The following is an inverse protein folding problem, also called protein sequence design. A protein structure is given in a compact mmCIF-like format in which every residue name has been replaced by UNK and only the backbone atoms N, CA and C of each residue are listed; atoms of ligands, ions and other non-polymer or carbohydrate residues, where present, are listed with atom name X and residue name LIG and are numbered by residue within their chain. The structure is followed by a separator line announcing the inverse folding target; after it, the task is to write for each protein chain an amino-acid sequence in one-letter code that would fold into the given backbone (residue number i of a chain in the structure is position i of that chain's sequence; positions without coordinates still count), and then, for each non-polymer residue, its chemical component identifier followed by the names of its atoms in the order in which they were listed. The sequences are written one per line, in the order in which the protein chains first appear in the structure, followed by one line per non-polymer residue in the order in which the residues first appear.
data_IF_083254819636
#
_entry.id   IF_083254819636
#
_cell.length_a   1.000
_cell.length_b   1.000
_cell.length_c   1.000
_cell.angle_alpha   90.00
_cell.angle_beta   90.00
_cell.angle_gamma   90.00
#
_symmetry.space_group_name_H-M   'P 1'
#
loop_
_entity.id
_entity.type
_entity.pdbx_description
1 polymer ?
#
# COMPACT_ATOMS: atom_id res chain seq x y z
N UNK A 1 4.92 -1.79 -23.74
CA UNK A 1 4.52 -0.93 -22.54
C UNK A 1 3.18 -1.64 -22.47
N UNK A 2 2.38 -1.90 -23.15
CA UNK A 2 1.06 -3.09 -22.81
C UNK A 2 0.88 -3.98 -22.09
N UNK A 3 2.13 -4.76 -22.11
CA UNK A 3 2.45 -5.97 -21.19
C UNK A 3 2.07 -5.69 -19.74
N UNK A 4 2.81 -4.07 -19.35
CA UNK A 4 3.38 -3.67 -18.37
C UNK A 4 2.07 -3.45 -17.41
N UNK A 5 1.46 -2.60 -17.99
CA UNK A 5 -0.20 -2.01 -17.92
C UNK A 5 -1.45 -3.90 -17.44
N UNK A 6 -0.91 -4.56 -18.34
CA UNK A 6 -1.34 -6.24 -17.59
C UNK A 6 -1.00 -6.72 -16.70
N UNK A 7 0.18 -6.04 -16.04
CA UNK A 7 0.42 -6.52 -14.47
C UNK A 7 1.04 -5.51 -13.61
N UNK A 8 0.23 -4.42 -13.59
CA UNK A 8 0.37 -3.14 -12.67
C UNK A 8 -0.14 -3.81 -11.74
N UNK A 9 -0.88 -4.87 -11.33
CA UNK A 9 -1.16 -4.34 -9.49
C UNK A 9 -0.23 -5.93 -8.99
N UNK A 10 0.66 -6.66 -10.04
CA UNK A 10 1.30 -7.67 -9.66
C UNK A 10 2.73 -6.97 -8.89
N UNK A 11 2.74 -6.64 -9.94
CA UNK A 11 3.79 -5.27 -10.21
C UNK A 11 4.25 -4.63 -9.09
N UNK A 12 3.35 -3.69 -8.72
CA UNK A 12 2.48 -2.72 -7.61
C UNK A 12 2.61 -3.72 -6.10
N UNK A 13 2.25 -4.84 -5.96
CA UNK A 13 2.67 -5.62 -5.40
C UNK A 13 3.87 -6.06 -4.64
N UNK A 14 4.75 -6.57 -5.69
CA UNK A 14 5.94 -6.83 -5.38
C UNK A 14 6.87 -5.67 -5.30
N UNK A 15 6.96 -4.99 -5.33
CA UNK A 15 7.63 -3.47 -5.68
C UNK A 15 7.43 -2.75 -3.88
N UNK A 16 6.24 -2.52 -4.09
CA UNK A 16 5.65 -1.79 -2.98
C UNK A 16 5.39 -2.81 -1.41
N UNK A 17 4.87 -4.14 -1.52
CA UNK A 17 5.20 -4.97 -0.74
C UNK A 17 6.01 -5.73 -0.63
N UNK A 18 6.19 -6.68 -1.34
CA UNK A 18 7.11 -7.83 -0.97
C UNK A 18 9.01 -7.16 -0.74
N UNK A 19 9.03 -6.34 -1.64
CA UNK A 19 10.42 -5.61 -1.86
C UNK A 19 10.19 -4.42 -1.04
N UNK A 20 9.50 -3.62 -0.52
CA UNK A 20 9.91 -2.99 1.21
C UNK A 20 9.95 -3.78 2.17
N UNK A 21 9.14 -4.78 2.13
CA UNK A 21 9.17 -6.05 3.51
C UNK A 21 10.92 -6.87 3.48
N UNK A 22 11.24 -6.70 2.26
CA UNK A 22 12.23 -7.21 2.31
C UNK A 22 13.59 -5.94 2.75
N UNK A 23 13.26 -5.01 2.30
CA UNK A 23 14.31 -3.92 2.64
C UNK A 23 14.18 -3.55 3.69
N UNK A 24 13.16 -3.07 4.26
CA UNK A 24 12.58 -3.48 5.64
C UNK A 24 13.98 -4.12 6.96
N UNK A 25 13.78 -5.33 6.43
CA UNK A 25 14.45 -6.38 7.22
C UNK A 25 15.71 -6.17 7.14
N UNK A 26 15.99 -5.78 6.10
CA UNK A 26 17.78 -5.41 5.94
C UNK A 26 18.16 -4.33 6.69
N UNK A 27 17.61 -3.51 6.24
CA UNK A 27 17.91 -2.22 6.87
C UNK A 27 17.97 -1.97 8.06
N UNK A 28 16.96 -2.98 9.28
CA UNK A 28 16.44 -2.57 10.25
C UNK A 28 17.48 -3.47 10.89
N UNK A 29 18.41 -4.51 10.65
CA UNK A 29 19.32 -5.42 11.14
C UNK A 29 19.94 -4.77 12.09
N UNK A 30 21.08 -3.58 11.36
CA UNK A 30 22.07 -2.93 12.12
C UNK A 30 21.38 -2.34 13.73
N UNK A 31 19.72 -1.89 13.44
CA UNK A 31 18.92 -1.39 14.64
C UNK A 31 18.69 -2.64 15.60
N UNK A 32 18.38 -3.70 15.64
CA UNK A 32 18.17 -5.04 16.24
C UNK A 32 19.88 -5.09 16.55
N UNK A 33 20.63 -5.12 16.38
CA UNK A 33 22.25 -5.25 16.76
C UNK A 33 22.39 -4.56 17.88
N UNK A 34 21.93 -3.18 17.75
CA UNK A 34 22.13 -2.09 18.25
C UNK A 34 20.97 -2.33 19.27
N UNK A 35 19.91 -2.94 19.86
CA UNK A 35 18.98 -2.93 20.98
C UNK A 35 17.90 -2.05 20.33
N UNK A 36 17.79 -1.22 20.15
CA UNK A 36 17.01 -0.14 19.07
C UNK A 36 15.49 -0.94 19.01
N UNK A 37 15.68 -2.15 18.56
CA UNK A 37 13.86 -2.62 18.29
C UNK A 37 14.27 -4.09 18.20
N UNK A 38 13.15 -4.90 18.49
CA UNK A 38 13.46 -6.40 18.59
C UNK A 38 13.48 -6.93 17.48
N UNK A 39 13.57 -8.40 17.17
CA UNK A 39 13.38 -9.07 16.16
C UNK A 39 11.99 -9.20 15.83
N UNK A 40 11.61 -9.42 16.92
CA UNK A 40 9.78 -9.87 16.70
C UNK A 40 8.94 -8.26 16.43
N UNK A 41 9.48 -7.23 17.03
CA UNK A 41 8.72 -5.60 16.12
C UNK A 41 9.17 -5.77 14.67
N UNK A 42 10.37 -5.98 14.25
CA UNK A 42 10.83 -5.75 12.77
C UNK A 42 10.06 -6.98 11.77
N UNK A 43 9.61 -8.62 12.30
CA UNK A 43 8.55 -9.86 11.32
C UNK A 43 7.71 -9.09 11.89
N UNK A 44 6.63 -8.32 13.05
CA UNK A 44 5.34 -8.11 13.12
C UNK A 44 5.27 -6.81 11.97
N UNK A 45 6.10 -5.86 11.84
CA UNK A 45 6.06 -4.86 11.16
C UNK A 45 6.28 -5.38 9.96
N UNK A 46 6.93 -6.18 9.07
CA UNK A 46 7.59 -6.33 8.14
C UNK A 46 6.17 -7.17 7.39
N UNK A 47 5.62 -8.11 7.84
CA UNK A 47 4.11 -8.74 7.47
C UNK A 47 3.11 -7.85 7.78
N UNK A 48 3.17 -7.02 8.57
CA UNK A 48 2.09 -6.11 8.25
C UNK A 48 2.23 -5.27 6.87
N UNK A 49 3.50 -4.58 6.78
CA UNK A 49 3.37 -4.08 5.33
C UNK A 49 3.38 -5.32 3.83
N UNK A 50 3.69 -6.38 4.52
CA UNK A 50 3.68 -7.83 2.92
C UNK A 50 1.86 -7.94 2.85
N UNK A 51 1.47 -7.82 4.19
CA UNK A 51 -0.34 -7.76 4.02
C UNK A 51 -1.40 -6.76 3.45
N UNK A 52 -1.25 -5.78 4.04
CA UNK A 52 -1.27 -4.23 3.79
C UNK A 52 -1.08 -3.91 2.58
N UNK A 53 -0.07 -4.45 1.56
CA UNK A 53 0.45 -4.23 0.29
C UNK A 53 0.13 -4.64 -0.55
N UNK A 54 0.56 -6.13 -0.29
CA UNK A 54 0.84 -7.35 -1.29
C UNK A 54 -0.35 -7.96 -1.17
N UNK A 55 -0.98 -8.56 -0.29
CA UNK A 55 -2.32 -9.28 -0.36
C UNK A 55 -3.30 -8.39 -1.33
N UNK A 56 -4.00 -7.21 -1.47
CA UNK A 56 -4.55 -6.46 -2.08
C UNK A 56 -3.98 -6.52 -3.54
N UNK A 57 -3.07 -5.99 -3.43
CA UNK A 57 -2.37 -5.69 -5.08
C UNK A 57 -2.39 -7.38 -5.77
N UNK A 58 -2.38 -8.40 -5.00
CA UNK A 58 -2.70 -10.25 -5.61
C UNK A 58 -4.18 -9.81 -5.80
N UNK A 59 -4.93 -9.36 -5.05
CA UNK A 59 -6.70 -10.14 -5.15
C UNK A 59 -6.58 -8.78 -6.30
N UNK A 60 -6.70 -7.65 -6.91
CA UNK A 60 -6.43 -7.39 -7.96
C UNK A 60 -6.01 -7.91 -9.00
N UNK A 61 -4.48 -7.98 -9.30
CA UNK A 61 -4.41 -8.19 -9.94
C UNK A 61 -4.87 -10.13 -10.39
N UNK A 62 -5.79 -10.79 -9.84
CA UNK A 62 -5.83 -12.16 -10.03
C UNK A 62 -7.43 -11.70 -11.09
N UNK A 63 -8.17 -10.70 -9.73
CA UNK A 63 -9.43 -10.03 -10.35
C UNK A 63 -9.28 -9.32 -12.22
N UNK A 64 -8.24 -8.69 -12.40
CA UNK A 64 -7.82 -8.02 -13.45
C UNK A 64 -7.48 -9.31 -14.32
N UNK A 65 -6.95 -10.54 -14.24
CA UNK A 65 -6.79 -11.25 -14.56
C UNK A 65 -7.83 -12.25 -15.40
N UNK A 66 -9.04 -12.65 -14.47
CA UNK A 66 -10.39 -12.78 -14.60
C UNK A 66 -11.28 -12.38 -15.37
N UNK A 67 -10.80 -10.44 -16.06
CA UNK A 67 -11.93 -9.91 -16.39
C UNK A 67 -11.82 -9.71 -18.23
N UNK A 68 -10.17 -10.50 -18.20
CA UNK A 68 -10.13 -10.79 -19.94
C UNK A 68 -9.03 -10.34 -20.53
N UNK A 69 -8.43 -10.45 -21.35
CA UNK A 69 -7.45 -10.37 -22.12
C UNK A 69 -7.10 -8.62 -22.67
N UNK A 70 -8.41 -7.84 -22.53
CA UNK A 70 -8.37 -6.14 -22.36
C UNK A 70 -8.54 -5.69 -21.27
N UNK A 71 -8.85 -6.15 -20.26
CA UNK A 71 -8.34 -5.66 -18.83
C UNK A 71 -6.85 -5.25 -18.47
N UNK A 72 -7.21 -3.67 -18.22
CA UNK A 72 -6.15 -3.16 -17.91
C UNK A 72 -5.83 -2.89 -16.53
N UNK A 73 -4.95 -1.89 -16.12
CA UNK A 73 -4.94 -1.38 -14.74
C UNK A 73 -5.81 -0.72 -14.08
N UNK A 74 -6.86 -0.01 -14.97
CA UNK A 74 -8.07 0.93 -15.08
C UNK A 74 -9.28 -0.01 -14.71
N UNK A 75 -10.26 -0.19 -13.76
CA UNK A 75 -11.48 -0.58 -12.92
C UNK A 75 -12.41 -0.87 -14.24
N UNK A 76 -12.59 0.90 -15.36
CA UNK A 76 -13.72 0.61 -16.06
C UNK A 76 -13.23 -0.51 -17.42
N UNK A 77 -12.06 -0.54 -17.48
CA UNK A 77 -12.03 -1.69 -18.76
C UNK A 77 -12.51 -3.14 -18.27
N UNK A 78 -12.79 -3.33 -16.74
CA UNK A 78 -12.90 -4.60 -16.45
C UNK A 78 -14.49 -5.07 -16.18
N UNK A 79 -14.93 -6.20 -15.95
CA UNK A 79 -16.12 -7.00 -16.12
C UNK A 79 -16.82 -6.42 -14.79
N UNK A 80 -18.14 -6.08 -15.10
CA UNK A 80 -18.91 -5.39 -13.98
C UNK A 80 -18.97 -6.17 -12.52
N UNK A 81 -18.57 -7.35 -12.25
CA UNK A 81 -19.13 -7.93 -11.06
C UNK A 81 -17.25 -7.71 -10.52
N UNK A 82 -16.04 -7.94 -11.68
CA UNK A 82 -14.89 -7.91 -11.09
C UNK A 82 -14.43 -6.29 -10.45
N UNK A 83 -15.14 -5.85 -11.41
CA UNK A 83 -15.10 -3.92 -11.47
C UNK A 83 -15.33 -3.86 -9.93
N UNK A 84 -16.76 -4.16 -9.72
CA UNK A 84 -17.49 -3.68 -7.99
C UNK A 84 -16.15 -4.38 -6.44
N UNK A 85 -16.61 -5.61 -7.11
CA UNK A 85 -15.28 -6.23 -6.14
C UNK A 85 -13.77 -5.75 -5.90
N UNK A 86 -13.30 -5.30 -7.13
CA UNK A 86 -12.05 -4.51 -7.13
C UNK A 86 -12.48 -2.96 -6.44
N UNK A 87 -13.20 -2.55 -6.65
CA UNK A 87 -13.70 -1.12 -5.81
C UNK A 87 -13.89 -1.33 -4.62
N UNK A 88 -14.21 -2.48 -4.17
CA UNK A 88 -14.61 -2.51 -3.08
C UNK A 88 -13.34 -2.87 -1.73
N UNK A 89 -12.25 -4.00 -2.89
CA UNK A 89 -11.13 -4.02 -1.98
C UNK A 89 -10.90 -2.70 -1.70
N UNK A 90 -10.36 -1.80 -2.95
CA UNK A 90 -9.77 -0.77 -2.66
C UNK A 90 -10.10 0.45 -1.96
N UNK A 91 -11.66 0.00 -1.76
CA UNK A 91 -12.28 1.14 -0.57
C UNK A 91 -11.70 0.78 0.55
N UNK A 92 -11.73 -0.83 1.02
CA UNK A 92 -11.51 -1.22 2.46
C UNK A 92 -10.26 -0.98 2.60
N UNK A 93 -8.98 -1.29 1.44
CA UNK A 93 -7.60 -0.51 1.51
C UNK A 93 -7.62 0.50 2.23
N UNK A 94 -8.42 1.61 2.05
CA UNK A 94 -7.84 3.14 1.87
C UNK A 94 -8.70 3.35 3.37
N UNK A 95 -9.82 2.76 3.78
CA UNK A 95 -10.44 3.00 5.23
C UNK A 95 -9.52 2.17 5.92
N UNK A 96 -9.05 0.81 5.78
CA UNK A 96 -7.99 0.41 6.57
C UNK A 96 -6.78 1.14 6.89
N UNK A 97 -5.75 1.59 5.72
CA UNK A 97 -4.88 2.61 5.83
C UNK A 97 -5.51 3.77 6.65
N UNK A 98 -6.14 4.24 6.59
CA UNK A 98 -6.81 6.02 7.17
C UNK A 98 -6.81 5.48 8.65
N UNK A 99 -7.79 4.89 8.74
CA UNK A 99 -7.70 4.07 10.21
C UNK A 99 -6.89 3.97 11.44
N UNK A 100 -5.93 3.01 10.58
CA UNK A 100 -4.56 2.46 11.07
C UNK A 100 -3.85 3.76 11.11
N UNK A 101 -3.44 4.63 10.54
CA UNK A 101 -2.42 5.81 10.32
C UNK A 101 -2.89 6.88 11.71
N UNK A 102 -4.24 6.74 11.62
CA UNK A 102 -4.79 8.36 11.89
C UNK A 102 -5.35 7.67 13.48
N UNK A 103 -6.01 6.25 14.37
CA UNK A 103 -6.23 6.17 15.56
C UNK A 103 -5.31 4.73 16.25
N UNK A 104 -4.77 3.85 15.12
CA UNK A 104 -3.84 2.69 15.40
C UNK A 104 -2.50 3.29 15.15
N UNK A 105 -2.00 4.25 15.88
CA UNK A 105 -0.38 4.62 15.73
C UNK A 105 0.00 4.20 14.65
N UNK A 106 -0.64 4.08 13.78
CA UNK A 106 0.27 3.63 12.34
C UNK A 106 1.11 4.87 11.60
N UNK A 107 0.78 6.07 12.13
CA UNK A 107 2.17 7.10 11.48
C UNK A 107 3.25 7.13 12.33
N UNK A 108 2.88 6.86 13.87
CA UNK A 108 4.14 6.80 14.65
C UNK A 108 4.62 5.49 14.56
N UNK A 109 4.10 4.08 14.16
CA UNK A 109 4.86 3.11 13.58
C UNK A 109 5.74 3.51 12.36
N UNK A 110 4.83 4.00 11.08
CA UNK A 110 5.88 4.43 10.04
C UNK A 110 6.96 5.56 10.21
N UNK A 111 6.84 6.95 11.63
CA UNK A 111 7.83 7.80 11.79
C UNK A 111 9.10 6.56 12.24
N UNK A 112 8.81 5.95 13.55
CA UNK A 112 9.61 5.07 14.16
C UNK A 112 10.44 4.26 13.29
N UNK A 113 9.88 3.47 12.17
CA UNK A 113 10.46 2.51 11.33
C UNK A 113 11.24 3.09 10.34
N UNK A 114 11.11 4.36 9.85
CA UNK A 114 11.90 5.11 8.65
C UNK A 114 12.76 5.54 9.56
N UNK A 115 12.87 5.98 10.33
CA UNK A 115 14.24 6.72 11.01
C UNK A 115 14.71 5.96 11.13
N UNK A 116 14.32 5.04 11.85
CA UNK A 116 15.54 4.04 11.91
C UNK A 116 16.23 3.25 10.93
N UNK A 117 16.01 3.19 9.84
CA UNK A 117 15.93 2.69 8.21
C UNK A 117 16.99 3.21 7.99
N UNK A 118 17.36 4.61 8.52
CA UNK A 118 18.12 5.44 8.06
C UNK A 118 17.32 6.36 6.64
N UNK A 119 16.41 6.79 6.60
CA UNK A 119 15.67 7.41 5.59
C UNK A 119 15.91 8.94 5.77
N UNK A 120 16.38 10.07 5.36
CA UNK A 120 16.31 11.33 5.59
C UNK A 120 16.20 11.93 4.35
N UNK A 121 15.56 12.91 4.73
CA UNK A 121 15.45 14.17 4.99
C UNK A 121 14.41 13.44 6.45
N UNK A 122 15.09 13.79 7.89
CA UNK A 122 14.74 13.43 9.22
C UNK A 122 13.32 14.06 9.08
N UNK A 123 12.98 15.41 8.89
CA UNK A 123 11.55 15.47 8.80
C UNK A 123 10.50 14.95 8.17
N UNK A 124 10.71 14.41 7.03
CA UNK A 124 9.82 12.95 6.47
C UNK A 124 9.31 11.83 7.46
N UNK A 125 10.31 11.97 8.37
CA UNK A 125 10.10 10.88 9.39
C UNK A 125 8.92 11.17 10.01
N UNK A 126 8.74 12.87 10.35
CA UNK A 126 7.54 12.56 11.38
C UNK A 126 6.27 12.21 11.30
N UNK A 127 5.11 11.79 12.56
CA UNK A 127 3.43 10.90 12.36
C UNK A 127 2.85 11.83 11.07
N UNK A 128 3.12 13.67 11.77
CA UNK A 128 2.35 14.55 10.51
C UNK A 128 2.66 14.26 9.19
N UNK A 129 3.52 14.22 8.60
CA UNK A 129 3.64 13.82 7.08
C UNK A 129 3.43 12.68 7.02
N UNK A 130 3.18 11.45 7.81
CA UNK A 130 2.41 10.78 7.25
C UNK A 130 0.85 10.59 7.28
N UNK A 131 0.18 11.43 7.98
CA UNK A 131 -1.11 11.40 8.61
C UNK A 131 -1.09 12.67 7.07
N UNK A 132 -0.71 13.54 6.83
CA UNK A 132 -1.19 14.32 5.91
C UNK A 132 -1.04 13.60 4.65
N UNK A 133 0.27 13.14 3.87
CA UNK A 133 0.20 11.95 2.60
C UNK A 133 -1.04 11.11 3.14
N UNK A 134 -1.44 10.75 4.07
CA UNK A 134 -2.54 9.88 3.92
C UNK A 134 -4.11 10.75 3.59
N UNK A 135 -4.18 11.93 4.23
CA UNK A 135 -4.98 12.36 3.96
C UNK A 135 -5.55 13.04 2.59
N UNK A 136 -3.84 13.32 2.17
CA UNK A 136 -4.01 13.57 0.24
C UNK A 136 -4.25 12.80 -0.66
N UNK A 137 -3.95 11.17 -0.22
CA UNK A 137 -4.26 10.14 -1.33
C UNK A 137 -5.28 9.69 -1.11
N UNK A 138 -6.31 10.08 0.15
CA UNK A 138 -7.69 9.96 0.02
C UNK A 138 -8.26 10.90 -0.50
N UNK A 139 -8.02 12.33 -0.42
CA UNK A 139 -8.66 13.25 -1.24
C UNK A 139 -8.43 12.70 -2.66
N UNK A 140 -7.14 12.72 -3.01
CA UNK A 140 -6.76 12.34 -4.60
C UNK A 140 -7.67 10.64 -4.84
N UNK A 141 -8.32 10.15 -3.73
CA UNK A 141 -8.98 9.09 -4.15
C UNK A 141 -10.75 9.69 -4.70
N UNK A 142 -10.96 10.14 -3.46
CA UNK A 142 -12.51 10.65 -4.13
C UNK A 142 -12.51 11.78 -4.81
N UNK A 143 -11.59 11.83 -5.64
CA UNK A 143 -11.76 13.13 -6.53
C UNK A 143 -11.67 11.65 -7.84
N UNK A 144 -10.65 10.90 -8.28
CA UNK A 144 -10.93 10.39 -8.92
C UNK A 144 -12.02 9.29 -9.34
N UNK A 145 -12.71 8.48 -7.64
CA UNK A 145 -13.86 7.94 -7.80
C UNK A 145 -14.93 8.97 -7.86
N UNK A 146 -15.22 10.19 -8.10
CA UNK A 146 -16.48 10.81 -8.23
C UNK A 146 -16.47 11.09 -9.71
N UNK A 147 -15.61 10.91 -10.48
CA UNK A 147 -15.18 11.02 -11.98
C UNK A 147 -15.71 9.76 -12.66
N UNK A 148 -15.41 8.65 -12.06
CA UNK A 148 -15.88 7.14 -12.18
C UNK A 148 -17.43 6.85 -12.27
N UNK A 149 -18.24 7.78 -11.30
CA UNK A 149 -19.26 7.51 -10.91
C UNK A 149 -20.73 8.67 -11.73
N UNK A 150 -19.99 9.31 -12.10
CA UNK A 150 -20.27 10.69 -12.94
C UNK A 150 -20.97 10.23 -14.22
N UNK A 151 -19.55 9.36 -14.69
CA UNK A 151 -19.60 8.63 -16.41
C UNK A 151 -20.40 7.87 -16.26
N UNK A 152 -21.86 7.82 -15.94
CA UNK A 152 -22.94 6.50 -15.94
C UNK A 152 -23.95 7.28 -16.43
#
# INVERSE_FOLDING_TARGET
MENLFKHFWILCGVWCGFGNAIYFRIRLQKSISEGKITKPEVNKFTLGLLLALFVPCIILWALQMISGPQATHDFETWRPVQRNIGFVVMVICWISLFLWVWFFKGAASLSKYYDLAGYNPKFINHPFVFKGLTLLLLVGALFFTKDVMLLK
#
